data_IF_215907947384
#
_entry.id   IF_215907947384
#
_cell.length_a   1.000
_cell.length_b   1.000
_cell.length_c   1.000
_cell.angle_alpha   90.00
_cell.angle_beta   90.00
_cell.angle_gamma   90.00
#
_symmetry.space_group_name_H-M   'P 1'
#
loop_
_entity.id
_entity.type
_entity.pdbx_description
1 polymer ?
#
# COMPACT_ATOMS: atom_id res chain seq x y z
N UNK A 1 3.19 19.63 26.78
CA UNK A 1 2.35 17.97 26.96
C UNK A 1 0.58 17.83 26.72
N UNK A 2 -0.11 17.75 25.87
CA UNK A 2 -1.44 17.53 25.99
C UNK A 2 -1.80 16.39 25.61
N UNK A 3 -2.72 15.86 26.99
CA UNK A 3 -3.50 14.93 26.69
C UNK A 3 -4.35 14.84 25.43
N UNK A 4 -3.87 13.48 24.64
CA UNK A 4 -5.24 13.44 23.88
C UNK A 4 -6.47 11.96 24.29
N UNK A 5 -7.46 13.43 25.20
CA UNK A 5 -8.34 12.90 26.19
C UNK A 5 -9.41 12.39 25.06
N UNK A 6 -9.52 12.66 23.58
CA UNK A 6 -10.75 12.58 22.55
C UNK A 6 -10.61 11.27 22.18
N UNK A 7 -9.35 10.06 22.21
CA UNK A 7 -8.85 9.09 21.63
C UNK A 7 -9.45 7.81 22.35
N UNK A 8 -8.91 7.51 23.60
CA UNK A 8 -8.96 6.43 24.59
C UNK A 8 -9.83 6.43 25.78
N UNK A 9 -10.25 6.14 26.15
CA UNK A 9 -11.15 5.13 27.61
C UNK A 9 -9.90 5.46 28.43
N UNK A 10 -10.10 6.01 29.59
CA UNK A 10 -8.54 6.35 29.95
C UNK A 10 -8.32 4.89 30.97
N UNK A 11 -7.24 4.32 30.26
CA UNK A 11 -6.17 3.63 30.89
C UNK A 11 -4.94 3.86 30.48
N UNK A 12 -4.62 3.94 32.49
CA UNK A 12 -3.22 4.28 31.93
C UNK A 12 -1.77 3.79 31.85
N UNK A 13 -2.23 2.19 31.63
CA UNK A 13 -1.25 1.42 31.08
C UNK A 13 -1.17 0.83 29.88
N UNK A 14 -1.52 1.88 29.30
CA UNK A 14 -1.74 1.90 27.16
C UNK A 14 -0.52 3.07 27.22
N UNK A 15 0.62 2.91 26.47
CA UNK A 15 1.33 3.32 25.74
C UNK A 15 1.23 3.98 24.21
N UNK A 16 1.48 5.00 23.57
CA UNK A 16 1.40 5.34 22.48
C UNK A 16 1.57 4.19 21.44
N UNK A 17 0.88 4.18 20.12
CA UNK A 17 1.63 3.41 18.73
C UNK A 17 1.10 3.63 17.53
N UNK A 18 1.38 2.92 17.07
CA UNK A 18 0.72 2.77 15.50
C UNK A 18 -0.16 2.26 14.84
N UNK A 19 -0.87 2.50 13.88
CA UNK A 19 -1.53 1.53 13.39
C UNK A 19 -1.34 1.63 11.56
N UNK A 20 -0.83 0.46 11.12
CA UNK A 20 -0.32 -0.01 10.07
C UNK A 20 -0.48 -1.01 9.30
N UNK A 21 -0.66 -1.49 7.84
CA UNK A 21 -0.69 -2.49 7.31
C UNK A 21 0.72 -2.19 6.89
N UNK A 22 1.19 -3.64 6.73
CA UNK A 22 2.01 -4.28 5.79
C UNK A 22 2.19 -5.89 5.21
N UNK A 23 2.38 -6.08 4.24
CA UNK A 23 2.59 -7.38 3.37
C UNK A 23 4.09 -7.42 2.52
N UNK A 24 4.89 -8.84 3.37
CA UNK A 24 5.84 -9.23 3.20
C UNK A 24 5.87 -10.22 2.14
N UNK A 25 6.03 -10.17 0.57
CA UNK A 25 6.24 -10.82 -0.24
C UNK A 25 7.78 -11.82 -0.15
N UNK A 26 7.83 -13.26 -0.36
CA UNK A 26 9.09 -13.98 -0.65
C UNK A 26 9.20 -14.63 -1.45
N UNK A 27 10.13 -14.99 -2.28
CA UNK A 27 10.58 -16.39 -2.62
C UNK A 27 11.83 -16.19 -3.81
N UNK A 28 12.13 -17.00 -4.73
CA UNK A 28 13.04 -16.82 -5.87
C UNK A 28 13.35 -15.61 -6.50
N UNK A 29 14.27 -15.46 -6.59
CA UNK A 29 14.96 -14.20 -7.51
C UNK A 29 15.01 -14.69 -8.79
N UNK A 30 15.13 -14.57 -10.14
CA UNK A 30 15.46 -14.51 -11.42
C UNK A 30 15.76 -13.08 -12.46
N UNK A 31 16.86 -13.31 -13.23
CA UNK A 31 17.09 -12.34 -13.84
C UNK A 31 16.18 -12.04 -14.75
N UNK A 32 15.61 -11.38 -15.90
CA UNK A 32 14.39 -11.46 -16.75
C UNK A 32 15.55 -11.25 -18.24
N UNK A 33 14.87 -11.93 -19.67
CA UNK A 33 15.04 -11.90 -20.47
C UNK A 33 15.50 -9.85 -21.00
N UNK A 34 15.62 -9.68 -22.38
CA UNK A 34 15.60 -7.96 -22.68
C UNK A 34 14.07 -8.03 -23.08
N UNK A 35 13.50 -9.64 -23.93
CA UNK A 35 12.34 -9.55 -24.57
C UNK A 35 11.31 -9.63 -22.96
N UNK A 36 11.62 -10.10 -21.97
CA UNK A 36 10.63 -9.91 -20.40
C UNK A 36 10.82 -8.89 -20.32
N UNK A 37 11.92 -7.70 -20.44
CA UNK A 37 11.80 -6.84 -19.78
C UNK A 37 10.81 -5.58 -20.87
N UNK A 38 11.25 -5.90 -21.94
CA UNK A 38 10.24 -4.97 -23.15
C UNK A 38 9.06 -4.93 -22.38
N UNK A 39 8.24 -6.32 -22.10
CA UNK A 39 6.92 -6.68 -21.61
C UNK A 39 6.61 -5.65 -20.40
N UNK A 40 7.36 -5.76 -19.62
CA UNK A 40 7.32 -5.65 -17.50
C UNK A 40 6.89 -3.83 -18.92
N UNK A 41 7.97 -3.35 -19.25
CA UNK A 41 7.93 -1.79 -19.09
C UNK A 41 6.82 -1.55 -20.40
N UNK A 42 6.23 -1.90 -21.22
CA UNK A 42 4.79 -1.77 -21.98
C UNK A 42 3.81 -2.16 -20.99
N UNK A 43 3.67 -3.28 -20.26
CA UNK A 43 2.58 -2.84 -18.89
C UNK A 43 2.93 -2.16 -17.91
N UNK A 44 4.06 -1.74 -17.88
CA UNK A 44 4.19 -0.65 -16.47
C UNK A 44 3.93 1.10 -16.77
N UNK A 45 4.45 1.24 -18.54
CA UNK A 45 3.83 2.15 -18.63
C UNK A 45 2.29 2.79 -18.50
N UNK A 46 1.39 1.73 -19.68
CA UNK A 46 0.06 2.06 -19.72
C UNK A 46 -0.26 2.21 -18.65
N UNK A 47 -0.27 0.89 -17.52
CA UNK A 47 -0.58 1.00 -16.18
C UNK A 47 -0.46 2.40 -16.07
N UNK A 48 0.59 3.20 -15.40
CA UNK A 48 0.85 4.28 -14.93
C UNK A 48 0.01 5.69 -15.92
N UNK A 49 -0.25 5.51 -17.05
CA UNK A 49 -0.75 6.03 -17.96
C UNK A 49 -2.43 5.63 -17.88
N UNK A 50 -2.95 5.22 -16.83
CA UNK A 50 -4.45 5.07 -16.50
C UNK A 50 -5.04 3.94 -17.68
N UNK A 51 -4.23 3.21 -18.62
CA UNK A 51 -4.77 2.40 -19.99
C UNK A 51 -5.19 3.04 -21.03
N UNK A 52 -4.40 4.60 -20.91
CA UNK A 52 -4.81 5.15 -21.94
C UNK A 52 -3.66 5.03 -23.50
N UNK A 53 -3.83 4.22 -23.80
CA UNK A 53 -2.90 3.92 -25.49
C UNK A 53 -2.51 4.78 -26.19
N UNK A 54 -2.81 5.88 -25.95
CA UNK A 54 -2.60 7.04 -26.57
C UNK A 54 -2.14 7.99 -26.14
N UNK A 55 -1.40 8.01 -25.23
CA UNK A 55 -0.95 8.28 -24.29
C UNK A 55 1.40 8.75 -24.91
N UNK A 56 1.54 9.63 -25.37
CA UNK A 56 2.72 9.89 -26.26
C UNK A 56 4.03 9.24 -24.77
N UNK A 57 3.50 8.92 -23.61
CA UNK A 57 4.51 8.29 -23.00
C UNK A 57 4.84 7.47 -22.45
N UNK A 58 3.19 6.25 -23.12
CA UNK A 58 3.24 4.90 -23.68
C UNK A 58 4.34 4.07 -24.34
N UNK A 59 5.00 3.28 -23.23
CA UNK A 59 6.11 2.71 -24.23
C UNK A 59 5.98 2.27 -26.00
N UNK A 60 4.94 1.65 -25.94
CA UNK A 60 4.69 1.70 -27.46
C UNK A 60 4.51 3.27 -28.69
N UNK A 61 4.65 3.81 -27.87
CA UNK A 61 4.45 5.38 -28.64
C UNK A 61 5.92 5.58 -28.66
N UNK A 62 6.39 5.50 -28.12
CA UNK A 62 8.11 5.98 -27.85
C UNK A 62 8.73 5.96 -29.17
N UNK A 63 9.98 6.55 -29.50
CA UNK A 63 10.58 6.27 -30.65
C UNK A 63 11.39 4.94 -30.29
N UNK A 64 11.41 4.10 -31.46
CA UNK A 64 12.62 2.84 -31.34
C UNK A 64 13.89 2.96 -30.47
N UNK A 65 15.26 3.72 -31.53
CA UNK A 65 15.75 4.38 -30.89
C UNK A 65 16.50 4.64 -29.60
N UNK A 66 14.94 5.30 -28.98
CA UNK A 66 15.12 5.63 -27.32
C UNK A 66 15.39 4.56 -26.56
N UNK A 67 14.29 3.38 -26.91
CA UNK A 67 13.63 2.22 -26.02
C UNK A 67 14.62 1.43 -26.47
N UNK A 68 15.62 1.42 -27.32
CA UNK A 68 16.39 0.19 -27.55
C UNK A 68 17.68 0.79 -26.85
N UNK A 69 17.82 2.04 -26.36
CA UNK A 69 19.22 2.53 -25.78
C UNK A 69 18.88 1.94 -24.66
N UNK A 70 17.88 3.00 -23.65
CA UNK A 70 17.25 3.18 -22.34
C UNK A 70 17.68 1.16 -21.91
N UNK A 71 16.76 0.39 -22.51
CA UNK A 71 16.79 -1.07 -22.12
C UNK A 71 18.12 -1.58 -21.88
N UNK A 72 18.99 -1.59 -22.24
CA UNK A 72 20.35 -1.56 -21.98
C UNK A 72 20.75 -0.86 -20.83
N UNK A 73 20.06 -0.32 -20.05
CA UNK A 73 20.65 0.60 -19.43
C UNK A 73 19.86 -0.02 -17.71
N UNK A 74 18.62 -0.94 -18.13
CA UNK A 74 17.87 -1.60 -16.82
C UNK A 74 18.04 -2.91 -16.99
N UNK A 75 18.16 -3.53 -15.56
CA UNK A 75 18.16 -5.02 -15.10
C UNK A 75 16.85 -4.97 -14.29
N UNK A 76 16.08 -6.21 -15.67
CA UNK A 76 15.04 -6.76 -14.63
C UNK A 76 14.99 -7.92 -14.19
N UNK A 77 14.36 -7.66 -13.05
CA UNK A 77 13.69 -8.65 -11.93
C UNK A 77 12.46 -9.45 -11.87
N UNK A 78 12.64 -10.50 -11.84
CA UNK A 78 11.29 -11.35 -11.38
C UNK A 78 11.42 -12.02 -9.56
N UNK A 79 10.48 -11.61 -9.16
CA UNK A 79 10.33 -12.45 -7.97
C UNK A 79 9.04 -13.92 -7.83
N UNK A 80 9.55 -14.53 -7.99
CA UNK A 80 8.03 -15.71 -8.09
C UNK A 80 7.78 -15.63 -6.30
N UNK A 81 6.47 -15.16 -5.79
CA UNK A 81 6.22 -15.43 -4.77
C UNK A 81 5.49 -16.12 -4.38
N UNK A 82 6.34 -16.73 -3.60
CA UNK A 82 6.37 -18.42 -2.98
C UNK A 82 5.53 -18.51 -1.72
N UNK A 83 5.66 -17.34 -0.44
CA UNK A 83 5.51 -17.44 0.71
C UNK A 83 4.67 -15.48 0.28
N UNK A 84 3.52 -14.87 1.59
CA UNK A 84 3.25 -14.17 1.79
C UNK A 84 2.97 -13.93 2.92
N UNK A 85 3.50 -13.08 3.93
CA UNK A 85 3.11 -12.58 5.45
C UNK A 85 2.45 -11.08 5.42
N UNK A 86 1.56 -11.42 6.61
CA UNK A 86 0.92 -9.58 6.48
C UNK A 86 0.97 -9.73 7.67
N UNK A 87 1.10 -8.26 8.55
CA UNK A 87 0.84 -7.32 9.44
C UNK A 87 -0.73 -6.16 9.42
N UNK A 88 -1.40 -6.88 10.66
CA UNK A 88 -2.62 -5.68 10.38
C UNK A 88 -2.64 -4.92 11.42
N UNK A 89 -2.36 -3.55 11.97
CA UNK A 89 -2.01 -3.32 13.39
C UNK A 89 -3.41 -1.96 13.31
N UNK A 90 -4.13 -2.23 13.31
CA UNK A 90 -5.40 -1.29 13.30
C UNK A 90 -6.15 -0.56 14.34
N UNK A 91 -6.06 -0.82 15.77
CA UNK A 91 -6.36 -0.63 17.31
C UNK A 91 -7.08 -2.11 17.57
N UNK A 92 -7.76 -2.89 16.79
CA UNK A 92 -8.06 -4.00 16.93
C UNK A 92 -8.52 -4.73 18.67
N UNK A 93 -7.19 -4.23 19.25
CA UNK A 93 -7.52 -4.46 20.53
C UNK A 93 -7.74 -3.81 21.97
N UNK A 94 -8.60 -2.62 20.80
CA UNK A 94 -9.21 -1.44 22.00
C UNK A 94 -10.64 -1.95 22.39
N UNK A 95 -11.00 -1.30 23.58
CA UNK A 95 -12.78 -1.06 23.16
C UNK A 95 -13.33 -0.63 22.58
N UNK A 96 -14.59 -0.77 22.09
CA UNK A 96 -15.36 -0.17 21.21
C UNK A 96 -14.98 1.49 20.75
N UNK A 97 -15.46 1.83 21.84
CA UNK A 97 -15.69 3.50 22.28
C UNK A 97 -14.36 3.98 21.83
N UNK A 98 -13.40 3.51 22.67
CA UNK A 98 -11.89 3.93 21.99
C UNK A 98 -11.97 3.54 20.44
N UNK A 99 -12.33 2.43 20.46
CA UNK A 99 -12.10 2.24 18.36
C UNK A 99 -12.65 3.44 17.75
N UNK A 100 -13.91 3.86 17.90
CA UNK A 100 -14.72 4.21 17.14
C UNK A 100 -14.34 5.42 17.87
N UNK A 101 -13.95 6.40 18.64
CA UNK A 101 -13.29 7.33 18.82
C UNK A 101 -12.12 7.92 18.14
N UNK A 102 -10.98 6.80 17.86
CA UNK A 102 -9.54 6.60 17.25
C UNK A 102 -10.25 7.18 15.26
N UNK A 103 -11.39 6.30 14.90
CA UNK A 103 -11.86 6.27 13.42
C UNK A 103 -12.12 7.99 13.33
N UNK A 104 -13.37 8.53 14.23
CA UNK A 104 -13.35 9.50 14.03
C UNK A 104 -12.53 10.73 14.40
N UNK A 105 -11.44 10.41 14.70
CA UNK A 105 -10.71 11.37 15.06
C UNK A 105 -9.26 11.10 13.89
N UNK A 106 -9.40 10.21 13.62
CA UNK A 106 -8.81 9.94 12.06
C UNK A 106 -8.73 10.59 10.75
N UNK A 107 -10.57 10.11 10.93
CA UNK A 107 -10.99 10.55 9.84
C UNK A 107 -11.31 12.73 9.49
N UNK A 108 -10.82 13.44 10.56
CA UNK A 108 -10.63 14.30 10.47
C UNK A 108 -8.62 15.31 10.25
N UNK A 109 -8.22 14.10 9.82
CA UNK A 109 -6.82 14.59 9.33
C UNK A 109 -7.17 13.59 7.74
N UNK A 110 -6.13 14.20 6.61
CA UNK A 110 -5.74 13.97 5.52
C UNK A 110 -4.84 12.45 5.19
N UNK A 111 -4.49 12.40 3.92
CA UNK A 111 -3.82 11.17 3.78
C UNK A 111 -3.90 9.77 4.25
N UNK A 112 -2.75 9.46 5.00
CA UNK A 112 -2.86 7.99 5.00
C UNK A 112 -3.58 7.88 6.77
N UNK A 113 -3.71 8.79 7.40
CA UNK A 113 -5.00 8.76 8.66
C UNK A 113 -6.02 8.50 7.91
N UNK A 114 -6.65 8.94 7.13
CA UNK A 114 -7.82 8.79 6.79
C UNK A 114 -8.67 7.16 5.81
N UNK A 115 -7.16 6.91 5.16
CA UNK A 115 -7.27 5.85 4.86
C UNK A 115 -7.65 4.53 5.76
N UNK A 116 -6.62 4.50 6.41
CA UNK A 116 -6.67 3.83 8.32
C UNK A 116 -7.95 3.86 8.59
N UNK A 117 -8.63 5.45 8.55
CA UNK A 117 -9.94 5.13 9.39
C UNK A 117 -10.89 4.55 8.45
N UNK A 118 -10.68 4.85 7.24
CA UNK A 118 -11.97 3.71 6.49
C UNK A 118 -11.45 2.73 6.61
N UNK A 119 -10.56 1.98 6.76
CA UNK A 119 -9.94 0.30 7.15
C UNK A 119 -11.07 -0.26 7.78
N UNK A 120 -10.40 0.61 9.10
CA UNK A 120 -10.89 0.57 10.24
C UNK A 120 -12.77 0.14 10.75
N UNK A 121 -13.35 1.10 9.92
CA UNK A 121 -14.37 1.58 9.83
C UNK A 121 -15.22 -0.02 8.67
N UNK A 122 -14.53 -0.26 7.74
CA UNK A 122 -14.86 -1.63 7.14
C UNK A 122 -14.30 -2.47 7.35
N UNK A 123 -13.88 -2.70 8.50
CA UNK A 123 -13.65 -4.07 9.97
C UNK A 123 -14.56 -3.80 11.17
N UNK A 124 -15.13 -3.22 11.00
CA UNK A 124 -15.34 -2.94 12.62
C UNK A 124 -16.25 -4.44 12.96
N UNK A 125 -17.35 -4.41 11.62
CA UNK A 125 -18.30 -6.06 12.06
C UNK A 125 -17.41 -7.17 11.86
N UNK A 126 -15.99 -7.53 11.90
CA UNK A 126 -15.38 -8.27 11.81
C UNK A 126 -14.68 -8.35 13.26
N UNK A 127 -13.66 -7.67 13.59
CA UNK A 127 -13.16 -7.23 14.49
C UNK A 127 -14.15 -7.15 16.20
N UNK A 128 -15.20 -7.16 15.80
CA UNK A 128 -16.30 -6.52 17.18
C UNK A 128 -17.57 -7.13 17.19
N UNK A 129 -17.61 -8.58 17.13
CA UNK A 129 -18.72 -9.35 16.90
C UNK A 129 -20.04 -8.36 17.81
N UNK A 130 -20.46 -8.19 16.42
CA UNK A 130 -21.67 -7.12 16.90
C UNK A 130 -23.27 -7.49 15.88
#
# INVERSE_FOLDING_TARGET
MLRKRNWYTTNPHMGSTWNYMSVHARGPVRFTSEQELVEIMKRLSLHFENGNKESVTVYDNLPDEYTEKMIKAIVGIEIEVTELDNVCKISQNRDVVSFENIIRELKKQEGDALKIAEIMEARKSSIFQV
#
